data_IF_150350296038
#
_entry.id   IF_150350296038
#
_cell.length_a   1.000
_cell.length_b   1.000
_cell.length_c   1.000
_cell.angle_alpha   90.00
_cell.angle_beta   90.00
_cell.angle_gamma   90.00
#
_symmetry.space_group_name_H-M   'P 1'
#
loop_
_entity.id
_entity.type
_entity.pdbx_description
1 polymer ?
#
# COMPACT_ATOMS: atom_id res chain seq x y z
N UNK A 1 -0.27 13.21 -4.11
CA UNK A 1 -1.56 12.01 -3.61
C UNK A 1 -1.92 12.66 -2.57
N UNK A 2 -3.41 12.36 -1.34
CA UNK A 2 -3.40 12.57 -0.43
C UNK A 2 -2.46 12.29 0.33
N UNK A 3 -2.11 11.76 0.72
CA UNK A 3 -0.86 11.18 1.32
C UNK A 3 0.10 12.23 2.10
N UNK A 4 -0.17 13.40 0.96
CA UNK A 4 0.73 14.37 1.22
C UNK A 4 0.09 14.77 2.79
N UNK A 5 -1.20 15.65 2.69
CA UNK A 5 -1.79 15.48 3.86
C UNK A 5 -1.16 15.20 5.30
N UNK A 6 -1.00 13.63 5.19
CA UNK A 6 -0.54 12.97 6.38
C UNK A 6 0.80 12.74 6.70
N UNK A 7 2.04 13.29 5.22
CA UNK A 7 3.30 13.53 5.51
C UNK A 7 3.54 14.84 6.61
N UNK A 8 2.65 16.13 5.96
CA UNK A 8 2.90 17.13 5.95
C UNK A 8 2.29 17.29 7.79
N UNK A 9 1.25 16.46 8.43
CA UNK A 9 0.84 16.39 9.92
C UNK A 9 1.97 15.92 10.79
N UNK A 10 2.92 14.58 10.10
CA UNK A 10 3.87 14.33 11.11
C UNK A 10 5.15 15.70 11.05
N UNK A 11 5.09 15.91 9.84
CA UNK A 11 6.48 16.55 10.03
C UNK A 11 6.15 18.05 11.07
N UNK A 12 5.03 18.43 11.09
CA UNK A 12 4.47 19.73 11.67
C UNK A 12 4.43 19.35 12.99
N UNK A 13 4.37 18.22 13.55
CA UNK A 13 4.34 17.51 14.92
C UNK A 13 6.03 17.96 15.36
N UNK A 14 6.84 17.64 14.11
CA UNK A 14 8.39 18.09 14.57
C UNK A 14 8.95 16.36 14.22
N UNK A 15 8.50 15.22 13.98
CA UNK A 15 9.02 14.14 13.43
C UNK A 15 9.26 14.23 11.60
N UNK A 16 10.58 13.72 11.80
CA UNK A 16 10.58 13.62 10.13
C UNK A 16 10.64 12.01 9.77
N UNK A 17 10.99 11.33 10.58
CA UNK A 17 10.83 9.48 10.29
C UNK A 17 9.39 8.92 10.32
N UNK A 18 8.94 9.16 8.49
CA UNK A 18 8.01 9.00 8.49
C UNK A 18 8.05 7.83 6.94
N UNK A 19 7.43 6.71 6.91
CA UNK A 19 7.23 5.54 5.85
C UNK A 19 6.13 5.75 5.67
N UNK A 20 5.43 5.63 4.05
CA UNK A 20 4.45 5.57 3.60
C UNK A 20 4.07 3.87 3.20
N UNK A 21 3.54 3.10 3.37
CA UNK A 21 2.93 1.93 2.99
C UNK A 21 1.48 1.94 1.93
N UNK A 22 2.28 0.96 0.68
CA UNK A 22 0.94 0.53 -0.04
C UNK A 22 0.64 -0.66 0.24
N UNK A 23 -0.82 -1.05 0.36
CA UNK A 23 -1.51 -1.85 0.60
C UNK A 23 -2.54 -2.51 0.48
N UNK A 24 -3.23 -1.86 -0.72
CA UNK A 24 -3.94 -1.72 -1.96
C UNK A 24 -5.04 -0.97 -1.77
N UNK A 25 -5.85 -0.84 -2.61
CA UNK A 25 -6.74 0.01 -3.10
C UNK A 25 -8.46 -1.02 -3.53
N UNK A 26 -9.29 -0.54 -2.74
CA UNK A 26 -10.51 -0.96 -2.52
C UNK A 26 -11.17 -1.10 -4.07
N UNK A 27 -11.08 -2.01 -4.64
CA UNK A 27 -11.47 -2.04 -6.15
C UNK A 27 -12.94 -3.30 -6.11
N UNK A 28 -14.11 -2.62 -6.64
CA UNK A 28 -15.26 -3.25 -5.72
C UNK A 28 -15.89 -3.48 -4.66
N UNK A 29 -16.51 -4.56 -4.69
CA UNK A 29 -16.75 -4.71 -2.88
C UNK A 29 -15.92 -6.00 -1.78
N UNK A 30 -15.51 -6.52 -2.59
CA UNK A 30 -14.65 -7.69 -2.28
C UNK A 30 -13.18 -7.90 -2.12
N UNK A 31 -12.53 -7.22 -3.13
CA UNK A 31 -11.18 -7.19 -3.74
C UNK A 31 -10.87 -5.90 -3.62
N UNK A 32 -8.81 -5.96 -3.32
CA UNK A 32 -8.04 -5.14 -3.93
C UNK A 32 -7.46 -4.70 -4.92
N UNK A 33 -7.15 -3.44 -5.32
CA UNK A 33 -5.73 -3.59 -6.50
C UNK A 33 -4.73 -3.04 -6.04
N UNK A 34 -3.79 -3.26 -6.32
CA UNK A 34 -2.21 -2.30 -6.46
C UNK A 34 -1.84 -1.54 -7.43
N UNK A 35 -2.31 -0.07 -7.41
CA UNK A 35 -1.95 0.17 -8.24
C UNK A 35 -0.20 1.24 -8.61
N UNK A 36 0.69 0.20 -9.00
CA UNK A 36 2.10 0.49 -8.69
C UNK A 36 2.27 1.86 -8.97
N UNK A 37 1.48 2.73 -9.42
CA UNK A 37 1.94 4.40 -9.65
C UNK A 37 1.76 5.42 -8.30
N UNK A 38 1.70 4.39 -7.72
CA UNK A 38 1.36 5.30 -5.99
C UNK A 38 2.42 5.30 -5.42
N UNK A 39 3.58 4.02 -5.77
CA UNK A 39 5.13 4.18 -5.24
C UNK A 39 5.69 5.50 -5.57
N UNK A 40 6.08 5.93 -6.75
CA UNK A 40 6.70 6.94 -7.25
C UNK A 40 5.79 8.10 -6.66
N UNK A 41 4.55 8.07 -6.84
CA UNK A 41 4.16 9.39 -6.58
C UNK A 41 3.72 9.59 -4.70
N UNK A 42 4.18 8.36 -3.95
CA UNK A 42 4.41 8.63 -2.17
C UNK A 42 6.16 8.89 -2.26
N UNK A 43 6.24 8.18 -3.19
CA UNK A 43 8.57 8.81 -3.01
C UNK A 43 8.14 10.29 -2.68
N UNK A 44 7.65 10.62 -3.87
CA UNK A 44 7.67 12.41 -4.49
C UNK A 44 7.40 13.26 -3.11
N UNK A 45 7.35 12.57 -2.02
CA UNK A 45 6.99 13.49 -0.58
C UNK A 45 8.38 13.44 0.40
N UNK A 46 9.28 12.66 0.00
CA UNK A 46 10.33 12.57 0.49
C UNK A 46 10.40 11.62 1.53
N UNK A 47 9.84 10.48 1.96
CA UNK A 47 9.67 10.04 2.66
C UNK A 47 9.56 8.08 1.88
N UNK A 48 10.33 7.37 2.43
CA UNK A 48 10.44 6.10 1.94
C UNK A 48 8.85 5.27 1.92
N UNK A 49 9.14 5.02 0.66
CA UNK A 49 7.62 3.90 0.41
C UNK A 49 7.68 2.48 1.22
N UNK A 50 6.80 1.29 1.36
CA UNK A 50 7.15 0.59 1.76
C UNK A 50 5.81 -0.64 1.03
N UNK A 51 6.02 -1.91 0.37
CA UNK A 51 5.04 -2.48 -0.11
C UNK A 51 4.43 -3.53 0.94
N UNK A 52 3.31 -3.44 1.47
CA UNK A 52 2.50 -4.95 1.96
C UNK A 52 1.91 -5.51 0.69
N UNK A 53 2.70 -6.23 0.66
CA UNK A 53 2.60 -7.67 -0.28
C UNK A 53 1.58 -8.54 0.05
N UNK A 54 1.41 -9.05 1.46
CA UNK A 54 0.44 -10.08 2.28
C UNK A 54 -0.85 -9.29 2.05
N UNK A 55 -0.80 -7.91 2.84
CA UNK A 55 -1.99 -7.47 2.69
C UNK A 55 -3.04 -6.91 1.75
N UNK A 56 -2.49 -7.00 0.67
CA UNK A 56 -2.86 -6.13 -0.90
C UNK A 56 -3.30 -7.35 -1.39
N UNK A 57 -2.81 -8.34 -0.85
CA UNK A 57 -3.72 -9.66 -1.23
C UNK A 57 -5.31 -10.32 -0.93
N UNK A 58 -5.37 -9.31 -0.08
CA UNK A 58 -6.69 -9.78 1.04
C UNK A 58 -7.95 -9.31 0.30
N UNK A 59 -8.91 -10.86 0.46
CA UNK A 59 -10.50 -10.05 0.42
C UNK A 59 -11.13 -10.15 1.32
N UNK A 60 -11.54 -8.45 1.31
CA UNK A 60 -12.15 -7.75 2.63
C UNK A 60 -13.80 -8.52 2.50
N UNK A 61 -14.56 -8.30 3.34
CA UNK A 61 -16.13 -8.98 3.51
C UNK A 61 -16.38 -9.96 2.90
N UNK A 62 -15.33 -11.01 3.14
CA UNK A 62 -16.15 -12.80 2.60
C UNK A 62 -17.51 -13.29 3.38
N UNK A 63 -18.14 -13.75 2.93
CA UNK A 63 -19.13 -13.94 3.51
C UNK A 63 -19.37 -14.95 4.45
N UNK A 64 -18.20 -15.55 4.78
CA UNK A 64 -17.93 -16.62 5.79
C UNK A 64 -17.43 -16.11 6.65
N UNK A 65 -17.09 -14.71 7.25
CA UNK A 65 -17.04 -13.75 8.34
C UNK A 65 -15.33 -13.55 8.12
N UNK A 66 -14.64 -14.67 7.90
CA UNK A 66 -13.06 -14.26 7.74
C UNK A 66 -12.54 -13.97 6.63
N UNK A 67 -11.51 -13.22 6.77
CA UNK A 67 -10.74 -12.31 5.32
C UNK A 67 -10.19 -13.41 4.80
N UNK A 68 -10.37 -13.55 3.39
CA UNK A 68 -9.84 -14.52 2.46
C UNK A 68 -8.32 -13.80 1.63
N UNK A 69 -7.58 -14.65 1.22
CA UNK A 69 -6.73 -13.98 0.32
C UNK A 69 -5.92 -14.84 -1.00
N UNK A 70 -5.16 -14.59 -1.56
CA UNK A 70 -4.38 -14.82 -2.68
C UNK A 70 -2.93 -15.05 -2.31
N UNK A 71 -2.52 -15.67 -1.51
CA UNK A 71 -1.27 -15.83 -0.88
C UNK A 71 -0.31 -16.34 -1.72
N UNK A 72 -0.58 -17.25 -2.95
CA UNK A 72 0.12 -17.68 -4.39
C UNK A 72 0.57 -16.57 -5.00
N UNK A 73 0.11 -15.44 -4.62
CA UNK A 73 0.65 -14.35 -5.63
C UNK A 73 1.35 -13.30 -4.92
N UNK A 74 1.96 -13.51 -3.57
CA UNK A 74 2.40 -12.60 -3.04
C UNK A 74 3.97 -12.27 -3.70
N UNK A 75 4.33 -13.26 -4.45
CA UNK A 75 5.95 -13.21 -5.07
C UNK A 75 5.55 -11.75 -6.35
N UNK A 76 4.17 -12.16 -7.14
CA UNK A 76 4.15 -11.70 -8.12
C UNK A 76 4.04 -9.84 -7.23
N UNK A 77 3.24 -10.01 -6.61
CA UNK A 77 3.17 -8.65 -6.03
C UNK A 77 4.35 -8.04 -5.29
N UNK A 78 5.20 -8.58 -4.49
CA UNK A 78 6.92 -8.36 -3.96
C UNK A 78 8.06 -8.09 -5.80
N UNK A 79 8.28 -9.10 -6.56
CA UNK A 79 8.66 -8.56 -7.78
C UNK A 79 8.21 -6.96 -8.29
N UNK A 80 6.58 -7.08 -8.59
CA UNK A 80 6.47 -5.73 -9.44
C UNK A 80 6.92 -4.14 -8.20
N UNK A 81 6.64 -4.69 -6.84
CA UNK A 81 7.17 -3.58 -6.11
C UNK A 81 8.47 -3.39 -5.65
N UNK A 82 9.25 -4.54 -5.79
CA UNK A 82 10.98 -3.99 -6.22
C UNK A 82 10.95 -3.28 -7.54
N UNK A 83 10.10 -3.78 -8.88
CA UNK A 83 10.30 -3.40 -10.46
C UNK A 83 10.43 -1.67 -10.30
N UNK A 84 9.31 -1.55 -9.08
CA UNK A 84 8.99 -0.13 -9.04
C UNK A 84 9.44 0.91 -8.29
N UNK A 85 9.93 0.39 -7.72
CA UNK A 85 10.92 1.20 -6.60
C UNK A 85 10.84 1.10 -5.09
N UNK A 86 9.60 0.31 -4.77
CA UNK A 86 9.59 0.42 -3.23
C UNK A 86 10.54 -0.30 -2.47
#
# INVERSE_FOLDING_TARGET
PSMKFAVDKIQKAGNQQIMLTERGTTFGYQDLVVDYRNIPWMQAHGTPVIMDCTHSLQQPNQTSGVTGGNPQLIGTIAKAAIASGA
#
